data_IF_887319831487
#
_entry.id   IF_887319831487
#
_cell.length_a   1.000
_cell.length_b   1.000
_cell.length_c   1.000
_cell.angle_alpha   90.00
_cell.angle_beta   90.00
_cell.angle_gamma   90.00
#
_symmetry.space_group_name_H-M   'P 1'
#
loop_
_entity.id
_entity.type
_entity.pdbx_description
1 polymer ?
#
# COMPACT_ATOMS: atom_id res chain seq x y z
N UNK A 1 7.17 -8.36 -7.11
CA UNK A 1 5.63 -8.11 -6.48
C UNK A 1 4.63 -7.81 -6.66
N UNK A 2 4.20 -6.42 -7.52
CA UNK A 2 2.65 -6.11 -7.43
C UNK A 2 2.38 -6.86 -8.82
N UNK A 3 3.57 -7.04 -9.93
CA UNK A 3 3.17 -7.45 -11.18
C UNK A 3 2.86 -9.00 -11.06
N UNK A 4 3.56 -9.81 -10.32
CA UNK A 4 3.93 -10.78 -10.02
C UNK A 4 2.28 -11.15 -9.36
N UNK A 5 2.24 -10.63 -8.33
CA UNK A 5 1.16 -11.39 -7.67
C UNK A 5 -0.17 -11.03 -8.80
N UNK A 6 -0.23 -10.02 -9.64
CA UNK A 6 -1.51 -9.57 -10.69
C UNK A 6 -1.55 -10.65 -11.47
N UNK A 7 -0.31 -11.33 -11.79
CA UNK A 7 -0.41 -12.38 -12.81
C UNK A 7 -0.58 -14.03 -12.10
N UNK A 8 -0.61 -14.17 -10.82
CA UNK A 8 -1.08 -15.48 -10.29
C UNK A 8 -2.60 -15.23 -9.98
N UNK A 9 -3.57 -13.47 -9.29
CA UNK A 9 -4.69 -13.51 -9.26
C UNK A 9 -5.45 -13.72 -10.60
N UNK A 10 -4.97 -13.39 -12.27
CA UNK A 10 -5.25 -13.56 -13.13
C UNK A 10 -6.39 -11.97 -13.44
N UNK A 11 -6.72 -11.43 -12.28
CA UNK A 11 -7.55 -10.00 -12.23
C UNK A 11 -7.16 -8.73 -12.50
N UNK A 12 -7.84 -7.59 -13.05
CA UNK A 12 -7.51 -6.76 -13.74
C UNK A 12 -7.51 -5.80 -12.33
N UNK A 13 -6.60 -5.03 -11.98
CA UNK A 13 -6.11 -4.43 -10.94
C UNK A 13 -5.87 -3.08 -11.12
N UNK A 14 -6.26 -2.16 -10.41
CA UNK A 14 -5.47 -1.04 -10.20
C UNK A 14 -4.49 -0.79 -9.17
N UNK A 15 -3.07 -0.09 -9.09
CA UNK A 15 -2.45 0.30 -8.09
C UNK A 15 -2.52 1.39 -8.12
N UNK A 16 -2.79 2.16 -6.67
CA UNK A 16 -2.70 3.58 -6.29
C UNK A 16 -1.37 4.14 -5.41
N UNK A 17 -0.49 4.68 -6.16
CA UNK A 17 1.01 5.06 -5.60
C UNK A 17 0.83 6.58 -5.28
N UNK A 18 1.88 6.88 -4.54
CA UNK A 18 2.19 8.30 -4.32
C UNK A 18 3.41 8.84 -5.19
N UNK A 19 3.10 10.22 -5.54
CA UNK A 19 3.91 10.94 -6.33
C UNK A 19 5.63 10.75 -6.56
N UNK A 20 5.96 10.04 -5.35
CA UNK A 20 7.39 9.48 -5.59
C UNK A 20 7.09 8.59 -6.48
N UNK A 21 6.37 7.72 -6.79
CA UNK A 21 6.04 6.68 -7.89
C UNK A 21 6.11 6.97 -8.99
N UNK A 22 5.59 8.67 -9.31
CA UNK A 22 5.47 9.00 -10.84
C UNK A 22 6.93 9.41 -11.52
N UNK A 23 7.21 7.86 -11.82
CA UNK A 23 8.53 7.33 -12.97
C UNK A 23 8.08 6.67 -13.72
N UNK A 24 9.44 6.80 -14.91
CA UNK A 24 8.76 6.27 -16.02
C UNK A 24 8.94 4.67 -15.91
N UNK A 25 10.27 4.32 -15.03
CA UNK A 25 10.28 2.96 -14.79
C UNK A 25 9.07 1.97 -14.26
N UNK A 26 8.51 2.45 -13.13
CA UNK A 26 7.23 1.75 -12.70
C UNK A 26 6.64 1.92 -13.76
N UNK A 27 5.71 2.91 -15.12
CA UNK A 27 4.78 2.43 -15.83
C UNK A 27 5.25 1.45 -16.49
N UNK A 28 6.35 1.76 -17.13
CA UNK A 28 7.25 0.41 -17.56
C UNK A 28 6.82 -1.26 -17.40
N UNK A 29 7.43 -1.51 -16.09
CA UNK A 29 7.25 -2.31 -15.37
C UNK A 29 5.90 -2.99 -15.67
N UNK A 30 5.15 -2.15 -15.01
CA UNK A 30 3.48 -2.26 -14.82
C UNK A 30 3.13 -2.81 -16.28
N UNK A 31 3.27 -2.00 -17.52
CA UNK A 31 3.12 -2.72 -18.84
C UNK A 31 3.05 -3.62 -19.62
N UNK A 32 3.96 -4.59 -18.44
CA UNK A 32 4.94 -5.77 -19.32
C UNK A 32 3.80 -6.95 -18.51
N UNK A 33 3.12 -6.50 -17.89
CA UNK A 33 2.13 -7.35 -17.28
C UNK A 33 0.57 -7.72 -17.91
N UNK A 34 0.70 -8.22 -18.60
CA UNK A 34 -0.69 -8.80 -19.47
C UNK A 34 -1.21 -10.04 -19.62
N UNK A 35 -2.65 -10.64 -19.67
CA UNK A 35 -3.27 -11.34 -19.58
C UNK A 35 -3.15 -12.16 -21.01
N UNK A 36 -3.83 -13.67 -20.64
CA UNK A 36 -3.67 -14.04 -22.20
C UNK A 36 -4.15 -13.87 -23.55
N UNK A 37 -4.84 -12.45 -23.57
CA UNK A 37 -5.09 -11.96 -24.89
C UNK A 37 -4.44 -10.59 -24.96
N UNK A 38 -3.35 -10.49 -24.14
CA UNK A 38 -2.42 -9.24 -24.12
C UNK A 38 -2.93 -7.94 -24.04
N UNK A 39 -4.09 -7.92 -23.26
CA UNK A 39 -4.67 -6.60 -22.22
C UNK A 39 -3.45 -6.45 -21.03
N UNK A 40 -3.55 -4.91 -20.78
CA UNK A 40 -3.10 -4.98 -19.70
C UNK A 40 -3.92 -5.62 -18.44
N UNK A 41 -3.47 -6.27 -17.33
CA UNK A 41 -3.72 -6.70 -15.76
C UNK A 41 -3.50 -5.69 -14.89
N UNK A 42 -2.73 -4.68 -14.54
CA UNK A 42 -2.41 -3.69 -13.85
C UNK A 42 -2.35 -2.50 -14.46
N UNK A 43 -3.32 -1.25 -13.90
CA UNK A 43 -2.66 -0.02 -14.69
C UNK A 43 -2.85 0.44 -12.91
N UNK A 44 -1.47 1.95 -13.13
CA UNK A 44 -0.95 2.38 -12.06
C UNK A 44 -1.95 3.96 -11.94
N UNK A 45 -2.20 4.45 -10.96
CA UNK A 45 -2.59 5.50 -10.44
C UNK A 45 -1.80 6.44 -9.36
N UNK A 46 -1.16 7.48 -9.88
CA UNK A 46 -0.41 8.35 -8.90
C UNK A 46 -0.56 9.70 -9.24
N UNK A 47 -0.06 10.25 -8.16
CA UNK A 47 0.33 11.57 -8.35
C UNK A 47 1.18 12.37 -9.01
N UNK A 48 1.43 12.89 -9.98
CA UNK A 48 2.31 13.98 -10.83
C UNK A 48 2.80 14.81 -9.83
N UNK A 49 4.42 14.82 -10.09
CA UNK A 49 5.13 16.12 -8.95
C UNK A 49 4.99 17.38 -10.19
N UNK A 50 5.06 17.94 -9.27
CA UNK A 50 4.74 19.52 -10.04
C UNK A 50 5.31 20.50 -10.81
N UNK A 51 6.41 19.57 -11.32
CA UNK A 51 7.46 19.98 -12.76
C UNK A 51 6.89 18.95 -13.83
N UNK A 52 5.55 18.32 -13.49
CA UNK A 52 5.36 17.40 -14.77
C UNK A 52 5.06 18.22 -16.38
N UNK A 53 5.63 17.64 -17.00
CA UNK A 53 5.36 17.64 -18.58
C UNK A 53 4.88 16.76 -19.37
N UNK A 54 3.94 17.13 -20.13
CA UNK A 54 3.17 16.63 -21.36
C UNK A 54 3.33 16.66 -22.73
N UNK A 55 3.31 16.07 -23.47
CA UNK A 55 3.41 16.51 -25.17
C UNK A 55 1.93 16.02 -25.67
N UNK A 56 1.18 17.00 -26.58
CA UNK A 56 0.83 16.86 -27.21
C UNK A 56 0.95 15.31 -27.86
N UNK A 57 -0.31 14.78 -29.25
CA UNK A 57 0.32 14.27 -30.32
C UNK A 57 0.76 14.87 -31.25
N UNK A 58 2.18 14.51 -31.93
CA UNK A 58 2.96 15.02 -32.96
C UNK A 58 2.00 15.04 -34.53
N UNK A 59 2.36 16.27 -34.82
CA UNK A 59 2.02 16.85 -36.00
C UNK A 59 1.85 16.08 -37.26
N UNK A 60 0.97 15.84 -38.43
CA UNK A 60 1.30 15.25 -39.34
C UNK A 60 2.77 15.18 -40.17
N UNK A 61 2.67 14.57 -41.02
CA UNK A 61 3.84 14.37 -41.65
C UNK A 61 4.11 15.80 -42.83
N UNK A 62 4.59 16.59 -42.45
CA UNK A 62 4.74 17.43 -43.84
C UNK A 62 5.59 17.29 -45.09
N UNK A 63 5.86 16.21 -45.62
CA UNK A 63 6.91 15.47 -46.72
C UNK A 63 8.21 15.97 -46.90
N UNK A 64 8.90 17.06 -46.08
CA UNK A 64 9.90 17.39 -45.96
C UNK A 64 11.11 16.57 -45.93
N UNK A 65 12.28 16.92 -45.94
CA UNK A 65 13.69 15.80 -45.52
C UNK A 65 13.91 16.54 -44.24
N UNK A 66 14.04 15.56 -43.57
CA UNK A 66 14.13 15.52 -41.93
C UNK A 66 13.41 14.39 -41.15
N UNK A 67 14.16 13.92 -39.89
CA UNK A 67 13.55 13.54 -39.30
C UNK A 67 11.92 13.79 -39.02
N UNK A 68 10.85 13.48 -39.03
CA UNK A 68 9.76 13.26 -38.21
C UNK A 68 9.68 13.71 -36.72
N UNK A 69 8.81 14.67 -36.17
CA UNK A 69 8.68 14.78 -34.93
C UNK A 69 7.74 13.92 -34.24
N UNK A 70 8.81 13.43 -32.97
CA UNK A 70 8.13 12.45 -31.82
C UNK A 70 6.81 12.90 -31.06
N UNK A 71 7.09 14.17 -31.36
CA UNK A 71 5.63 14.81 -29.74
C UNK A 71 5.90 16.25 -30.68
N UNK A 72 4.10 16.74 -30.08
CA UNK A 72 3.86 17.90 -30.08
C UNK A 72 4.21 18.57 -29.58
N UNK A 73 3.44 20.05 -28.97
CA UNK A 73 3.52 20.75 -28.38
C UNK A 73 3.90 20.30 -27.16
N UNK A 74 4.80 21.31 -26.00
CA UNK A 74 5.33 20.85 -24.73
C UNK A 74 3.92 21.32 -23.90
N UNK A 75 3.79 21.04 -22.65
CA UNK A 75 2.53 21.39 -21.57
C UNK A 75 3.54 21.52 -20.60
N UNK A 76 3.55 22.49 -19.71
CA UNK A 76 3.62 22.44 -17.88
C UNK A 76 2.31 22.16 -18.02
N UNK A 77 2.19 21.00 -17.01
CA UNK A 77 0.74 20.77 -16.72
C UNK A 77 0.30 21.74 -15.63
N UNK A 78 0.91 22.03 -14.83
CA UNK A 78 0.79 23.15 -13.28
C UNK A 78 0.00 24.45 -14.11
N UNK A 79 0.75 25.08 -15.38
CA UNK A 79 0.01 26.34 -16.11
C UNK A 79 -1.11 26.16 -16.40
N UNK A 80 -1.79 24.93 -16.64
CA UNK A 80 -2.94 24.68 -17.28
C UNK A 80 -4.04 24.96 -16.34
N UNK A 81 -3.60 24.82 -15.22
CA UNK A 81 -4.30 25.43 -14.07
C UNK A 81 -5.09 26.11 -14.42
N UNK A 82 -4.27 27.58 -14.37
CA UNK A 82 -4.91 28.98 -15.23
C UNK A 82 -5.13 29.24 -16.42
N UNK A 83 -4.26 28.37 -17.18
CA UNK A 83 -4.79 28.65 -19.13
C UNK A 83 -6.02 28.45 -19.55
N UNK A 84 -6.55 27.53 -18.93
CA UNK A 84 -7.64 26.85 -19.14
C UNK A 84 -8.74 26.14 -18.25
N UNK A 85 -9.16 27.26 -17.74
CA UNK A 85 -9.85 27.40 -16.47
C UNK A 85 -11.33 27.16 -17.12
N UNK A 86 -11.70 28.06 -18.12
CA UNK A 86 -12.60 27.50 -18.63
C UNK A 86 -13.47 25.90 -19.14
N UNK A 87 -12.14 24.90 -18.86
CA UNK A 87 -12.01 23.69 -19.34
C UNK A 87 -12.67 22.85 -18.89
N UNK A 88 -12.34 23.58 -17.29
CA UNK A 88 -12.00 22.34 -16.34
C UNK A 88 -13.88 21.70 -15.84
N UNK A 89 -14.28 20.78 -15.66
CA UNK A 89 -15.76 20.41 -15.19
C UNK A 89 -15.93 20.04 -13.77
N UNK A 90 -16.86 20.43 -13.30
CA UNK A 90 -17.23 20.11 -11.86
C UNK A 90 -17.85 18.60 -11.84
N UNK A 91 -17.86 18.32 -10.82
CA UNK A 91 -18.31 16.79 -10.45
C UNK A 91 -18.37 16.70 -9.03
N UNK A 92 -19.67 15.91 -8.59
CA UNK A 92 -19.72 15.69 -7.32
C UNK A 92 -19.07 14.07 -6.97
N UNK A 93 -18.13 13.83 -6.14
CA UNK A 93 -17.54 12.78 -6.08
C UNK A 93 -17.63 12.39 -4.74
N UNK A 94 -18.82 11.02 -4.47
CA UNK A 94 -18.44 10.50 -2.82
C UNK A 94 -17.23 10.04 -2.72
N UNK A 95 -16.79 10.69 -1.68
CA UNK A 95 -15.60 10.15 -0.77
C UNK A 95 -15.60 9.93 0.30
N UNK A 96 -14.93 8.08 0.59
CA UNK A 96 -15.36 7.80 2.31
C UNK A 96 -17.00 8.04 2.27
N UNK A 97 -17.77 7.78 1.88
CA UNK A 97 -19.33 8.06 2.23
C UNK A 97 -19.78 9.76 2.36
N UNK A 98 -18.90 10.57 2.18
CA UNK A 98 -19.19 12.16 1.65
C UNK A 98 -19.16 12.72 0.68
N UNK A 99 -20.47 12.91 0.08
CA UNK A 99 -20.44 13.88 -0.99
C UNK A 99 -19.40 15.36 -1.01
N UNK A 100 -18.70 15.15 -2.13
CA UNK A 100 -17.83 16.43 -2.12
C UNK A 100 -17.84 16.94 -3.97
N UNK A 101 -18.21 17.98 -3.70
CA UNK A 101 -17.41 18.95 -5.27
C UNK A 101 -16.19 18.94 -5.43
N UNK A 102 -16.00 18.92 -6.24
CA UNK A 102 -14.55 18.77 -7.60
C UNK A 102 -14.62 18.96 -8.15
N UNK A 103 -13.33 20.11 -9.08
CA UNK A 103 -13.46 20.63 -10.13
C UNK A 103 -12.44 20.02 -11.02
N UNK A 104 -12.24 19.66 -12.17
CA UNK A 104 -11.29 18.21 -12.48
C UNK A 104 -11.01 18.91 -14.31
N UNK A 105 -10.10 18.62 -15.00
CA UNK A 105 -9.62 18.74 -16.26
C UNK A 105 -9.01 17.11 -16.74
N UNK A 106 -9.57 16.58 -17.26
CA UNK A 106 -8.68 15.37 -18.34
C UNK A 106 -8.48 15.62 -18.75
N UNK A 107 -6.91 15.48 -19.79
CA UNK A 107 -6.71 15.20 -21.18
C UNK A 107 -5.63 13.91 -21.19
N UNK A 108 -5.65 13.52 -22.55
CA UNK A 108 -4.72 12.55 -22.80
C UNK A 108 -3.69 12.78 -23.45
N UNK A 109 -2.62 13.10 -22.75
CA UNK A 109 -1.17 13.17 -23.42
C UNK A 109 -0.41 12.24 -24.03
N UNK A 110 0.64 12.75 -24.09
CA UNK A 110 2.36 11.58 -24.56
C UNK A 110 2.88 11.60 -23.23
N UNK A 111 3.40 10.86 -22.52
CA UNK A 111 4.43 11.13 -21.17
C UNK A 111 5.86 10.91 -22.01
N UNK A 112 6.74 11.88 -21.69
CA UNK A 112 8.16 11.39 -22.35
C UNK A 112 9.14 10.25 -21.73
N UNK A 113 8.61 10.04 -20.27
CA UNK A 113 9.59 9.06 -19.96
C UNK A 113 9.09 7.31 -20.41
N UNK A 114 7.77 7.53 -20.61
CA UNK A 114 7.28 5.99 -21.44
C UNK A 114 6.88 6.15 -23.00
N UNK A 115 6.91 7.22 -23.37
CA UNK A 115 6.61 7.87 -24.67
C UNK A 115 5.30 6.97 -25.60
N UNK A 116 4.41 7.09 -24.29
CA UNK A 116 3.10 6.55 -24.92
C UNK A 116 1.81 7.57 -24.48
N UNK A 117 0.57 7.20 -24.43
CA UNK A 117 -0.38 8.00 -23.80
C UNK A 117 -0.67 7.75 -22.54
N UNK A 118 -0.56 8.59 -21.47
CA UNK A 118 -0.82 8.81 -19.94
C UNK A 118 -1.96 9.76 -20.16
N UNK A 119 -3.31 9.31 -19.18
CA UNK A 119 -4.18 10.22 -19.15
C UNK A 119 -4.19 10.89 -17.94
N UNK A 120 -3.73 12.40 -17.78
CA UNK A 120 -3.89 13.27 -16.84
C UNK A 120 -4.75 13.64 -16.39
N UNK A 121 -5.49 13.87 -15.02
CA UNK A 121 -6.63 14.12 -14.43
C UNK A 121 -5.98 15.57 -13.70
N UNK A 122 -6.02 16.83 -13.99
CA UNK A 122 -5.95 18.22 -13.14
C UNK A 122 -6.87 18.44 -12.12
N UNK A 123 -6.38 18.61 -10.74
CA UNK A 123 -7.94 18.17 -9.71
C UNK A 123 -7.67 19.46 -9.09
N UNK A 124 -8.73 20.39 -8.89
CA UNK A 124 -9.17 21.42 -8.14
C UNK A 124 -9.91 21.24 -7.07
N UNK A 125 -9.75 20.88 -5.55
CA UNK A 125 -10.30 20.97 -4.64
C UNK A 125 -10.14 21.93 -3.40
N UNK A 126 -10.95 22.89 -3.83
CA UNK A 126 -10.94 24.31 -2.88
C UNK A 126 -9.69 24.99 -2.97
N UNK A 127 -9.11 25.27 -2.23
CA UNK A 127 -7.54 25.94 -2.44
C UNK A 127 -6.48 24.92 -3.10
N UNK A 128 -6.90 23.47 -3.31
CA UNK A 128 -5.66 22.64 -3.42
C UNK A 128 -6.09 22.30 -4.96
N UNK A 129 -4.52 22.16 -5.86
CA UNK A 129 -4.23 22.19 -6.96
C UNK A 129 -3.43 20.88 -7.00
N UNK A 130 -4.08 20.24 -8.15
CA UNK A 130 -2.63 19.04 -8.03
C UNK A 130 -3.16 17.98 -9.19
N UNK A 131 -2.41 16.73 -9.78
CA UNK A 131 -2.48 16.31 -10.57
C UNK A 131 -2.16 14.94 -10.70
N UNK A 132 -2.90 14.01 -11.03
CA UNK A 132 -2.98 12.80 -10.92
C UNK A 132 -2.87 12.08 -12.58
N UNK A 133 -1.89 10.79 -12.28
CA UNK A 133 -1.75 10.44 -13.70
C UNK A 133 -1.92 9.10 -13.40
N UNK A 134 -2.84 8.60 -14.47
CA UNK A 134 -3.08 7.47 -15.13
C UNK A 134 -2.52 5.96 -16.13
N UNK A 135 -1.93 5.17 -16.14
CA UNK A 135 -1.47 4.84 -17.29
C UNK A 135 -2.67 3.96 -18.09
N UNK A 136 -4.20 3.71 -17.50
CA UNK A 136 -5.03 3.60 -18.04
C UNK A 136 -6.14 4.92 -18.91
N UNK A 137 -6.39 4.78 -20.42
CA UNK A 137 -7.26 6.01 -20.98
C UNK A 137 -8.67 5.78 -20.88
N UNK A 138 -8.98 4.74 -20.30
CA UNK A 138 -10.55 4.53 -20.86
C UNK A 138 -10.96 5.05 -19.94
N UNK A 139 -10.37 4.90 -18.00
CA UNK A 139 -10.64 5.09 -16.73
C UNK A 139 -11.14 6.30 -16.65
N UNK A 140 -12.63 6.71 -16.23
CA UNK A 140 -13.34 7.97 -15.93
C UNK A 140 -12.15 9.07 -15.03
N UNK A 141 -11.88 10.18 -15.33
CA UNK A 141 -12.02 11.03 -14.30
C UNK A 141 -12.21 11.15 -12.75
N UNK A 142 -13.40 10.89 -12.34
CA UNK A 142 -14.34 10.70 -10.93
C UNK A 142 -13.60 9.36 -10.46
N UNK A 143 -13.53 8.72 -11.25
CA UNK A 143 -13.05 7.17 -10.66
C UNK A 143 -11.62 6.97 -10.41
N UNK A 144 -10.51 7.74 -11.43
CA UNK A 144 -9.36 8.25 -11.18
C UNK A 144 -8.94 8.64 -9.37
N UNK A 145 -9.88 9.89 -9.50
CA UNK A 145 -9.74 10.61 -8.29
C UNK A 145 -10.49 10.02 -6.77
N UNK A 146 -11.23 8.86 -7.48
CA UNK A 146 -11.55 8.30 -5.80
C UNK A 146 -10.75 6.95 -5.66
N UNK A 147 -10.17 6.56 -6.69
CA UNK A 147 -9.46 5.74 -6.83
C UNK A 147 -7.57 6.43 -6.15
N UNK A 148 -7.16 7.30 -6.28
CA UNK A 148 -6.47 7.96 -5.78
C UNK A 148 -6.85 8.42 -3.97
N UNK A 149 -7.84 8.57 -3.72
CA UNK A 149 -9.02 9.44 -2.14
C UNK A 149 -8.11 8.03 -1.37
N UNK A 150 -8.46 6.36 -2.04
CA UNK A 150 -8.24 5.78 -0.91
C UNK A 150 -6.67 5.38 -0.83
N UNK A 151 -5.63 6.12 -1.45
CA UNK A 151 -4.20 6.07 -1.14
C UNK A 151 -3.96 6.27 0.82
N UNK A 152 -4.97 7.10 1.05
CA UNK A 152 -4.98 7.64 2.28
C UNK A 152 -4.88 6.30 3.58
N UNK A 153 -5.66 5.48 2.99
CA UNK A 153 -5.69 3.81 3.92
C UNK A 153 -4.46 3.25 4.20
N UNK A 154 -3.38 3.39 3.24
CA UNK A 154 -2.17 2.82 3.83
C UNK A 154 -1.77 3.51 5.15
N UNK A 155 -2.05 4.78 5.24
CA UNK A 155 -1.45 5.90 6.46
C UNK A 155 -1.80 4.93 7.91
N UNK A 156 -3.50 4.80 7.51
CA UNK A 156 -4.58 4.32 8.49
C UNK A 156 -3.71 3.35 9.10
N UNK A 157 -3.78 2.28 8.30
CA UNK A 157 -3.19 0.80 8.14
C UNK A 157 -1.96 0.99 8.82
N UNK A 158 -1.04 1.80 8.60
CA UNK A 158 0.60 1.95 9.41
C UNK A 158 0.45 2.31 10.55
N UNK A 159 -0.38 3.34 10.87
CA UNK A 159 -0.85 3.96 12.43
C UNK A 159 -1.78 2.58 13.30
N UNK A 160 -2.53 1.66 12.34
CA UNK A 160 -3.04 0.36 13.61
C UNK A 160 -2.00 -0.26 13.59
N UNK A 161 -1.18 -1.04 12.50
CA UNK A 161 0.34 -1.82 12.72
C UNK A 161 1.31 -0.92 14.12
N UNK A 162 1.75 -0.09 13.92
CA UNK A 162 2.12 0.77 14.91
C UNK A 162 1.77 0.49 16.73
N UNK A 163 0.47 1.70 16.61
CA UNK A 163 -0.04 1.70 17.40
C UNK A 163 -1.06 1.06 18.36
N UNK A 164 -1.78 0.00 17.50
CA UNK A 164 -2.56 -1.20 18.36
C UNK A 164 -2.54 -2.15 18.15
N UNK A 165 -1.00 -3.04 17.06
CA UNK A 165 -0.64 -4.29 16.80
C UNK A 165 1.01 -3.94 17.70
N UNK A 166 1.52 -3.04 17.42
CA UNK A 166 2.76 -3.23 17.93
C UNK A 166 3.97 -3.95 16.87
N UNK A 167 3.73 -4.05 16.04
CA UNK A 167 4.61 -4.90 15.09
C UNK A 167 5.74 -4.03 14.63
N UNK A 168 5.69 -2.88 15.13
CA UNK A 168 7.43 -2.48 14.98
C UNK A 168 8.07 -2.28 16.45
N UNK A 169 7.36 -2.76 17.12
CA UNK A 169 7.92 -2.26 18.74
C UNK A 169 9.39 -3.47 19.17
N UNK A 170 9.21 -4.55 18.47
CA UNK A 170 9.91 -5.48 19.00
C UNK A 170 10.94 -5.80 17.87
N UNK A 171 12.03 -5.67 19.02
CA UNK A 171 13.97 -5.64 18.35
C UNK A 171 14.32 -6.84 18.36
N UNK A 172 14.40 -7.96 17.22
CA UNK A 172 14.98 -8.80 17.87
C UNK A 172 16.75 -8.74 17.35
N UNK A 173 17.56 -8.81 18.86
CA UNK A 173 18.89 -8.43 19.17
C UNK A 173 19.54 -9.56 18.30
N UNK A 174 20.34 -9.14 17.92
CA UNK A 174 21.40 -10.31 17.26
C UNK A 174 23.00 -9.81 17.29
N UNK A 175 23.85 -10.59 18.09
CA UNK A 175 25.15 -10.02 18.39
C UNK A 175 26.26 -10.02 17.27
N UNK A 176 25.75 -10.74 16.20
CA UNK A 176 26.66 -11.43 15.17
C UNK A 176 26.76 -9.94 14.11
N UNK A 177 24.96 -9.07 14.23
CA UNK A 177 24.70 -7.87 13.37
C UNK A 177 26.26 -7.27 13.54
N UNK A 178 27.02 -6.82 12.01
CA UNK A 178 27.66 -5.62 12.13
C UNK A 178 27.55 -4.51 12.73
N UNK A 179 28.65 -4.09 13.49
CA UNK A 179 28.25 -2.19 14.27
C UNK A 179 28.16 -1.46 13.14
N UNK A 180 26.93 -0.82 13.37
CA UNK A 180 26.71 0.13 11.91
C UNK A 180 27.34 1.58 12.19
N UNK A 181 27.51 2.06 13.42
CA UNK A 181 28.19 3.17 13.44
C UNK A 181 26.97 4.49 13.55
N UNK A 182 27.26 5.57 12.84
CA UNK A 182 26.44 6.59 12.37
C UNK A 182 26.01 5.98 10.95
N UNK A 183 26.36 4.86 9.93
CA UNK A 183 25.88 4.71 9.01
C UNK A 183 24.03 4.62 8.76
N UNK A 184 23.87 4.55 7.61
CA UNK A 184 22.64 3.94 7.68
C UNK A 184 22.43 2.38 6.89
N UNK A 185 23.78 1.95 6.41
CA UNK A 185 23.18 0.82 5.57
C UNK A 185 24.35 -0.08 6.20
N UNK A 186 23.87 -1.42 6.63
CA UNK A 186 25.39 -2.72 7.42
C UNK A 186 25.39 -2.96 6.20
N UNK A 187 27.11 -3.02 6.08
CA UNK A 187 27.93 -4.04 5.53
C UNK A 187 28.10 -5.09 5.59
N UNK A 188 26.81 -6.31 4.90
CA UNK A 188 26.59 -7.52 5.57
C UNK A 188 27.78 -8.25 4.92
N UNK A 189 28.67 -7.84 3.47
CA UNK A 189 29.77 -8.28 2.83
C UNK A 189 30.86 -9.21 3.45
N UNK A 190 31.25 -7.95 5.00
CA UNK A 190 32.33 -8.02 6.05
C UNK A 190 31.77 -9.50 6.74
N UNK A 191 30.79 -10.26 6.77
CA UNK A 191 30.87 -11.50 7.43
C UNK A 191 30.86 -12.53 6.80
N UNK A 192 31.66 -13.41 7.07
CA UNK A 192 32.35 -14.72 6.28
C UNK A 192 32.37 -15.85 7.01
N UNK A 193 32.21 -15.74 8.48
CA UNK A 193 31.24 -16.81 9.16
C UNK A 193 30.15 -17.91 8.70
N UNK A 194 30.06 -18.70 8.48
CA UNK A 194 29.03 -19.32 8.37
C UNK A 194 27.72 -19.34 9.57
N UNK A 195 27.89 -19.42 10.75
CA UNK A 195 27.11 -19.47 12.18
C UNK A 195 26.62 -18.09 11.88
N UNK A 196 27.52 -16.92 11.91
CA UNK A 196 27.35 -15.67 11.98
C UNK A 196 25.79 -15.39 10.97
N UNK A 197 26.04 -15.68 9.56
CA UNK A 197 25.98 -15.36 8.08
C UNK A 197 23.93 -16.13 8.54
N UNK A 198 24.10 -17.48 8.90
CA UNK A 198 22.82 -18.44 9.22
C UNK A 198 21.99 -17.39 10.31
N UNK A 199 22.58 -17.14 11.37
CA UNK A 199 22.25 -16.14 12.77
C UNK A 199 21.27 -14.88 12.01
N UNK A 200 22.14 -14.31 10.87
CA UNK A 200 21.42 -12.78 10.71
C UNK A 200 20.11 -13.23 10.03
N UNK A 201 20.17 -14.24 8.63
CA UNK A 201 19.74 -14.61 8.14
C UNK A 201 18.04 -15.10 9.41
N UNK A 202 18.16 -15.72 10.09
CA UNK A 202 17.50 -15.96 11.07
C UNK A 202 16.37 -15.03 11.70
N UNK A 203 17.16 -13.86 12.08
CA UNK A 203 16.78 -12.75 12.53
C UNK A 203 16.01 -11.84 11.23
N UNK A 204 16.47 -12.14 10.02
CA UNK A 204 16.06 -11.49 9.35
C UNK A 204 14.70 -11.82 9.17
N UNK A 205 14.83 -13.30 8.86
CA UNK A 205 13.19 -14.03 9.13
C UNK A 205 12.42 -13.59 9.86
N UNK A 206 12.87 -13.99 11.38
CA UNK A 206 12.32 -13.60 12.66
C UNK A 206 10.95 -12.30 12.27
N UNK A 207 11.93 -11.44 11.79
CA UNK A 207 11.82 -9.93 11.94
C UNK A 207 10.40 -9.93 10.79
N UNK A 208 10.73 -10.38 9.67
CA UNK A 208 9.62 -10.12 8.47
C UNK A 208 8.43 -11.24 9.16
N UNK A 209 8.47 -12.34 9.56
CA UNK A 209 7.56 -12.92 10.20
C UNK A 209 6.55 -12.68 11.65
N UNK A 210 7.46 -11.45 12.04
CA UNK A 210 6.38 -10.99 13.26
C UNK A 210 6.05 -9.98 12.64
N UNK A 211 6.31 -8.88 11.53
CA UNK A 211 5.70 -7.67 11.06
C UNK A 211 4.58 -8.69 10.34
N UNK A 212 4.49 -9.49 8.97
CA UNK A 212 3.91 -10.31 8.83
C UNK A 212 2.63 -10.99 9.81
N UNK A 213 2.90 -11.45 10.81
CA UNK A 213 1.75 -11.75 11.64
C UNK A 213 0.96 -10.81 12.38
N UNK A 214 1.93 -9.81 12.49
CA UNK A 214 1.25 -8.08 12.68
C UNK A 214 0.03 -7.31 10.98
N UNK A 215 0.49 -7.71 10.47
CA UNK A 215 -0.39 -7.52 9.07
C UNK A 215 -1.82 -8.52 9.01
N UNK A 216 -1.73 -9.60 9.03
CA UNK A 216 -2.38 -10.53 9.67
C UNK A 216 -3.16 -10.65 10.16
N UNK A 217 -2.66 -10.68 11.49
CA UNK A 217 -4.01 -10.07 12.64
C UNK A 217 -4.92 -8.53 12.52
N UNK A 218 -3.67 -7.77 11.77
CA UNK A 218 -4.85 -6.30 11.69
C UNK A 218 -6.06 -6.77 10.47
N UNK A 219 -5.69 -7.84 9.44
CA UNK A 219 -6.84 -8.09 8.62
C UNK A 219 -7.77 -9.16 8.76
N UNK A 220 -7.37 -10.01 10.17
CA UNK A 220 -8.50 -10.43 10.49
C UNK A 220 -9.59 -10.05 11.71
N UNK A 221 -9.05 -8.92 12.45
CA UNK A 221 -9.65 -7.79 13.22
C UNK A 221 -10.72 -7.05 11.94
N UNK A 222 -10.34 -6.66 10.48
CA UNK A 222 -11.24 -6.01 9.85
C UNK A 222 -11.91 -6.58 9.53
N UNK A 223 -11.95 -8.23 9.03
CA UNK A 223 -12.90 -9.45 8.71
C UNK A 223 -13.54 -9.33 9.91
N UNK A 224 -13.42 -9.42 11.01
CA UNK A 224 -14.22 -9.35 12.24
C UNK A 224 -14.93 -8.12 12.26
N UNK A 225 -14.49 -7.10 12.34
CA UNK A 225 -15.03 -5.77 12.23
C UNK A 225 -16.52 -5.70 10.97
N UNK A 226 -15.91 -5.62 9.69
CA UNK A 226 -16.73 -5.95 8.79
C UNK A 226 -18.40 -6.81 8.80
N UNK A 227 -17.91 -8.21 9.11
CA UNK A 227 -19.37 -9.41 9.31
C UNK A 227 -19.74 -9.00 10.35
N UNK A 228 -18.68 -8.86 11.70
CA UNK A 228 -19.78 -9.42 12.85
C UNK A 228 -19.59 -7.84 13.68
N UNK A 229 -19.76 -6.65 13.21
CA UNK A 229 -20.14 -5.24 13.62
C UNK A 229 -21.05 -5.12 15.09
N UNK A 230 -22.63 -5.79 14.60
CA UNK A 230 -23.53 -5.72 15.40
C UNK A 230 -23.04 -6.19 16.86
N UNK A 231 -22.44 -7.64 16.95
CA UNK A 231 -22.17 -8.13 17.93
C UNK A 231 -21.29 -7.44 19.13
N UNK A 232 -20.18 -7.00 18.17
CA UNK A 232 -18.81 -6.21 18.50
C UNK A 232 -19.30 -5.04 19.53
N UNK A 233 -20.75 -4.45 18.76
CA UNK A 233 -21.16 -3.15 19.58
C UNK A 233 -21.42 -3.66 20.79
N UNK A 234 -22.78 -4.66 20.53
CA UNK A 234 -23.29 -5.23 21.60
C UNK A 234 -22.80 -5.70 22.74
N UNK A 235 -21.30 -6.11 22.51
CA UNK A 235 -20.45 -6.84 23.74
C UNK A 235 -19.45 -5.81 24.07
N UNK A 236 -19.32 -4.61 23.64
CA UNK A 236 -18.19 -3.22 24.05
C UNK A 236 -18.84 -2.42 24.86
N UNK A 237 -17.73 -2.67 25.92
CA UNK A 237 -18.17 -2.57 27.84
C UNK A 237 -17.31 -1.17 27.56
N UNK A 238 -16.24 -0.92 26.67
CA UNK A 238 -16.00 0.44 26.93
C UNK A 238 -16.86 1.78 26.51
N UNK A 239 -15.99 2.50 27.17
CA UNK A 239 -16.67 4.02 27.04
C UNK A 239 -16.24 5.00 25.37
N UNK A 240 -16.90 5.61 24.43
CA UNK A 240 -16.51 6.17 23.57
C UNK A 240 -17.75 7.45 23.93
N UNK A 241 -16.73 8.83 23.55
CA UNK A 241 -17.12 10.21 23.67
C UNK A 241 -18.16 10.23 22.16
N UNK A 242 -17.60 9.93 21.30
CA UNK A 242 -17.93 10.10 19.63
C UNK A 242 -18.77 8.66 18.97
N UNK A 243 -18.95 7.94 18.63
CA UNK A 243 -19.26 7.05 17.69
C UNK A 243 -19.29 7.56 16.35
N UNK A 244 -18.64 7.46 15.18
CA UNK A 244 -18.59 8.03 13.87
C UNK A 244 -19.26 7.04 12.64
N UNK A 245 -19.04 6.46 13.27
CA UNK A 245 -18.89 4.80 11.83
C UNK A 245 -19.80 3.50 12.77
N UNK A 246 -20.94 3.23 11.99
CA UNK A 246 -21.46 1.75 12.52
C UNK A 246 -20.41 0.32 12.10
N UNK A 247 -19.46 0.93 11.70
CA UNK A 247 -18.35 -0.46 11.32
C UNK A 247 -17.46 -0.02 12.33
N UNK A 248 -16.78 -1.15 13.60
CA UNK A 248 -16.35 -0.39 14.92
C UNK A 248 -14.77 -0.66 14.22
N UNK A 249 -13.83 0.22 15.29
CA UNK A 249 -12.25 0.07 14.56
C UNK A 249 -11.85 -1.19 14.68
N UNK A 250 -10.58 -1.42 14.60
CA UNK A 250 -9.69 -2.31 15.33
C UNK A 250 -9.24 -2.67 16.66
N UNK A 251 -9.34 -1.27 17.31
CA UNK A 251 -9.36 -1.48 18.36
C UNK A 251 -10.47 -2.08 19.32
N UNK A 252 -12.05 -1.15 19.38
CA UNK A 252 -12.63 -1.94 19.63
C UNK A 252 -12.99 -3.23 19.62
N UNK A 253 -12.86 -3.97 18.22
CA UNK A 253 -12.76 -5.29 18.21
C UNK A 253 -11.78 -6.11 18.72
N UNK A 254 -10.69 -5.59 18.88
CA UNK A 254 -9.65 -5.94 19.60
C UNK A 254 -9.96 -6.11 21.11
N UNK A 255 -10.15 -5.08 21.98
CA UNK A 255 -10.55 -4.77 23.33
C UNK A 255 -12.17 -5.60 23.60
N UNK A 256 -12.64 -6.21 22.73
CA UNK A 256 -13.98 -7.50 22.99
C UNK A 256 -13.59 -8.70 22.64
N UNK A 257 -12.37 -8.79 22.03
CA UNK A 257 -11.67 -10.18 21.59
C UNK A 257 -10.99 -10.14 22.90
N UNK A 258 -10.43 -9.49 23.38
CA UNK A 258 -9.26 -9.47 24.54
C UNK A 258 -10.11 -10.10 25.90
N UNK A 259 -11.31 -9.13 26.35
CA UNK A 259 -12.17 -9.08 27.23
C UNK A 259 -12.79 -10.79 26.85
N UNK A 260 -13.20 -11.22 25.79
CA UNK A 260 -13.92 -12.54 25.86
C UNK A 260 -12.63 -13.47 26.14
N UNK A 261 -11.65 -13.34 25.42
CA UNK A 261 -10.73 -14.13 25.96
C UNK A 261 -10.36 -14.78 27.41
N UNK A 262 -10.59 -13.89 27.80
CA UNK A 262 -10.22 -13.65 29.04
C UNK A 262 -11.64 -13.95 29.94
N UNK A 263 -12.46 -13.79 30.05
CA UNK A 263 -13.88 -14.43 30.80
C UNK A 263 -14.15 -15.83 29.84
N UNK A 264 -13.47 -16.35 28.87
CA UNK A 264 -13.69 -17.38 28.14
C UNK A 264 -12.18 -18.67 28.39
N UNK A 265 -11.17 -17.61 29.63
CA UNK A 265 -10.05 -18.24 29.27
C UNK A 265 -9.65 -19.74 30.24
N UNK A 266 -10.53 -20.06 31.14
CA UNK A 266 -10.69 -21.62 31.12
C UNK A 266 -11.06 -22.62 30.71
N UNK A 267 -12.00 -22.53 29.31
CA UNK A 267 -12.44 -22.90 28.50
C UNK A 267 -11.52 -23.16 27.57
N UNK A 268 -10.64 -22.07 27.13
CA UNK A 268 -9.38 -21.98 26.39
C UNK A 268 -8.20 -22.67 26.37
N UNK A 269 -8.51 -23.57 28.24
CA UNK A 269 -7.07 -23.95 28.55
C UNK A 269 -7.12 -25.67 27.86
N UNK A 270 -7.81 -26.39 26.90
CA UNK A 270 -7.78 -27.43 26.27
C UNK A 270 -7.61 -27.08 24.82
N UNK A 271 -7.42 -26.15 24.40
CA UNK A 271 -7.35 -25.60 22.71
C UNK A 271 -6.29 -25.91 22.03
N UNK A 272 -6.12 -26.53 21.25
CA UNK A 272 -5.01 -26.57 20.28
C UNK A 272 -3.71 -26.05 20.15
N UNK A 273 -4.01 -24.88 20.27
CA UNK A 273 -3.49 -23.23 20.14
C UNK A 273 -2.89 -23.05 21.81
N UNK A 274 -3.79 -23.39 22.66
CA UNK A 274 -3.18 -23.11 23.98
C UNK A 274 -1.80 -24.02 24.48
N UNK A 275 -2.36 -25.47 23.99
CA UNK A 275 -1.72 -26.96 24.46
C UNK A 275 0.15 -26.89 23.10
N UNK A 276 -0.21 -25.82 22.13
CA UNK A 276 0.80 -25.12 21.75
C UNK A 276 2.04 -24.45 22.00
N UNK A 277 1.24 -23.30 23.00
CA UNK A 277 1.78 -22.05 23.11
C UNK A 277 2.42 -22.94 24.74
N UNK A 278 1.95 -23.39 25.31
CA UNK A 278 2.47 -24.30 26.47
C UNK A 278 3.55 -25.80 26.45
N UNK A 279 3.65 -26.46 25.27
CA UNK A 279 4.77 -27.28 24.94
C UNK A 279 5.59 -26.07 24.16
N UNK A 280 5.59 -25.10 23.51
CA UNK A 280 6.89 -24.20 23.67
C UNK A 280 7.55 -23.19 24.73
N UNK A 281 6.84 -23.41 25.69
CA UNK A 281 7.04 -22.75 26.88
C UNK A 281 7.67 -23.93 27.75
N UNK A 282 7.41 -24.60 27.85
CA UNK A 282 8.26 -26.07 28.21
C UNK A 282 10.14 -25.64 27.65
N UNK A 283 10.61 -25.15 28.50
CA UNK A 283 12.13 -25.64 27.98
C UNK A 283 12.05 -27.31 27.91
N UNK A 284 12.59 -27.66 26.77
CA UNK A 284 12.91 -28.84 26.60
C UNK A 284 13.91 -29.37 27.57
N UNK A 285 13.13 -30.57 28.70
CA UNK A 285 13.96 -31.07 29.84
C UNK A 285 15.37 -31.11 29.08
N UNK A 286 16.12 -30.51 29.42
CA UNK A 286 17.77 -31.23 29.30
C UNK A 286 17.68 -32.47 29.94
N UNK A 287 17.47 -33.36 28.87
CA UNK A 287 17.72 -35.29 29.44
C UNK A 287 19.46 -35.13 30.22
N UNK A 288 19.25 -35.64 31.10
CA UNK A 288 20.07 -36.08 31.94
C UNK A 288 21.28 -36.52 31.21
N UNK A 289 22.21 -35.61 31.40
CA UNK A 289 23.52 -36.38 30.69
C UNK A 289 23.79 -37.42 32.16
N UNK A 290 23.44 -38.90 31.52
CA UNK A 290 24.23 -39.65 32.62
C UNK A 290 26.05 -39.14 32.90
N UNK A 291 26.45 -39.18 34.22
CA UNK A 291 27.61 -39.04 34.33
C UNK A 291 28.17 -40.23 33.96
N UNK A 292 28.92 -40.01 32.94
CA UNK A 292 29.88 -40.97 32.66
C UNK A 292 31.00 -41.51 33.36
N UNK A 293 31.25 -42.42 33.82
CA UNK A 293 32.24 -43.02 34.85
C UNK A 293 33.48 -42.66 34.39
#
# INVERSE_FOLDING_TARGET
MAAELVSVVGKRCIIVLDAYFAVGPVFLILQQTLDDRGKRLIHVVTRAKSNVVAYQDPPPKTGKRGRPRKYGSKLHLMDLFETMVGRFEQATISLYGQCKEVSFLCLDLIWKPIGGKVRFVLVRDGSEKFILMCSDVELLASDIIRAYSYRFKIEVSFKVLKHLMGAFFYQFWISAWPRIGTRNVSDLSSVDDQRSQRLIRQTANAIEAFMNLGCIATGILQIVSLNFHQTIWGKYLGWLRTVTSTIPSEEVVRSVIQEEYYHNFRIFKNSAIYRIIMSKNRKPTVNAMPLAA
#
